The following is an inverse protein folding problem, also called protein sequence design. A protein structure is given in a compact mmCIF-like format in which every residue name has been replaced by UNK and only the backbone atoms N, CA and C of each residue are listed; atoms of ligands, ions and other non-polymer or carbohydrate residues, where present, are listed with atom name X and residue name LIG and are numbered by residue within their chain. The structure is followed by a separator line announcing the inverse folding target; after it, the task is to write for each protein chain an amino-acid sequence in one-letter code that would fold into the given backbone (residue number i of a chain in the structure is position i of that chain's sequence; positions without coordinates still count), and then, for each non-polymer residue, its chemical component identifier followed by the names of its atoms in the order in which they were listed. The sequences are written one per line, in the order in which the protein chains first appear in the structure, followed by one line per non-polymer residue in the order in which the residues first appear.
data_IF_346976855913
#
_entry.id   IF_346976855913
#
_cell.length_a   1.000
_cell.length_b   1.000
_cell.length_c   1.000
_cell.angle_alpha   90.00
_cell.angle_beta   90.00
_cell.angle_gamma   90.00
#
_symmetry.space_group_name_H-M   'P 1'
#
loop_
_entity.id
_entity.type
_entity.pdbx_description
1 polymer ?
#
# COMPACT_ATOMS: atom_id res chain seq x y z
N UNK A 1 4.36 -9.21 13.53
CA UNK A 1 4.74 -7.01 13.51
C UNK A 1 3.89 -6.85 12.01
N UNK A 2 3.16 -5.80 12.69
CA UNK A 2 2.34 -5.44 10.97
C UNK A 2 3.15 -4.51 10.30
N UNK A 3 3.34 -4.97 8.86
CA UNK A 3 3.57 -3.91 8.20
C UNK A 3 2.65 -3.08 7.46
N UNK A 4 3.36 -2.06 7.54
CA UNK A 4 2.31 -0.68 7.09
C UNK A 4 2.78 0.13 5.80
N UNK A 5 2.01 0.39 4.79
CA UNK A 5 2.18 1.36 4.06
C UNK A 5 1.30 2.06 3.98
N UNK A 6 1.85 3.63 3.87
CA UNK A 6 1.39 4.82 4.07
C UNK A 6 0.94 5.07 2.53
N UNK A 7 -0.74 5.19 2.34
CA UNK A 7 -0.86 6.02 0.73
C UNK A 7 -1.05 7.56 1.33
N UNK A 8 -0.15 8.22 0.58
CA UNK A 8 -0.09 9.37 0.15
C UNK A 8 -0.60 9.78 -1.28
N UNK A 9 -0.32 11.11 -1.26
CA UNK A 9 -1.20 11.98 -2.15
C UNK A 9 -1.42 13.45 -2.35
N UNK A 10 -1.66 13.86 -3.41
CA UNK A 10 -2.39 15.37 -3.28
C UNK A 10 -3.69 15.54 -3.24
N UNK A 11 -4.54 16.23 -2.56
CA UNK A 11 -6.01 16.07 -2.70
C UNK A 11 -6.71 15.70 -4.01
N UNK A 12 -7.52 15.01 -4.52
CA UNK A 12 -8.63 14.76 -5.28
C UNK A 12 -7.62 13.92 -6.43
N UNK A 13 -6.33 13.54 -5.84
CA UNK A 13 -5.90 12.08 -6.68
C UNK A 13 -6.23 10.92 -6.74
N UNK A 14 -7.46 10.61 -6.07
CA UNK A 14 -8.41 9.41 -6.36
C UNK A 14 -7.93 8.40 -5.09
N UNK A 15 -7.14 9.42 -3.93
CA UNK A 15 -6.25 8.19 -2.97
C UNK A 15 -7.61 7.63 -1.82
N UNK A 16 -8.70 8.12 -1.90
CA UNK A 16 -9.44 7.93 -1.27
C UNK A 16 -10.64 7.05 -1.67
N UNK A 17 -10.81 6.89 -3.09
CA UNK A 17 -11.43 5.82 -3.89
C UNK A 17 -10.53 4.34 -3.99
N UNK A 18 -9.59 4.54 -4.31
CA UNK A 18 -8.52 3.43 -3.88
C UNK A 18 -8.45 2.55 -2.59
N UNK A 19 -7.83 3.58 -1.77
CA UNK A 19 -8.14 3.33 -0.03
C UNK A 19 -9.34 2.34 0.01
N UNK A 20 -10.74 2.94 -0.27
CA UNK A 20 -11.52 2.36 -0.45
C UNK A 20 -11.99 0.68 -0.80
N UNK A 21 -11.18 0.79 -2.20
CA UNK A 21 -11.12 -0.37 -3.19
C UNK A 21 -10.67 -1.35 -2.47
N UNK A 22 -9.06 -1.06 -2.26
CA UNK A 22 -8.68 -2.05 -1.31
C UNK A 22 -9.19 -2.68 -0.17
N UNK A 23 -9.71 -1.56 0.75
CA UNK A 23 -10.44 -2.11 1.76
C UNK A 23 -11.72 -2.88 1.18
N UNK A 24 -12.37 -2.96 1.08
CA UNK A 24 -13.36 -3.62 0.12
C UNK A 24 -13.22 -5.01 -0.25
N UNK A 25 -12.28 -5.40 -0.98
CA UNK A 25 -11.33 -6.62 -1.38
C UNK A 25 -11.15 -6.86 0.26
N UNK A 26 -10.80 -6.76 1.51
CA UNK A 26 -9.98 -7.06 2.43
C UNK A 26 -11.49 -7.30 2.96
N UNK A 27 -12.40 -6.58 2.79
CA UNK A 27 -13.59 -7.01 3.41
C UNK A 27 -14.53 -8.39 3.03
N UNK A 28 -14.32 -8.81 2.05
CA UNK A 28 -14.75 -10.08 1.03
C UNK A 28 -13.95 -11.49 1.35
N UNK A 29 -12.74 -10.90 2.54
CA UNK A 29 -11.88 -12.23 2.60
C UNK A 29 -11.98 -11.82 3.95
N UNK A 30 -12.91 -11.62 4.48
CA UNK A 30 -13.34 -10.86 6.09
C UNK A 30 -13.56 -12.21 7.04
N UNK A 31 -13.14 -13.40 6.64
CA UNK A 31 -13.16 -14.67 7.84
C UNK A 31 -12.02 -14.67 8.69
N UNK A 32 -11.28 -12.97 8.63
CA UNK A 32 -10.44 -12.74 9.67
C UNK A 32 -10.96 -12.60 10.93
N UNK A 33 -10.70 -13.60 12.25
CA UNK A 33 -11.02 -13.19 13.56
C UNK A 33 -10.65 -11.49 14.22
N UNK A 34 -9.60 -11.22 13.69
CA UNK A 34 -8.55 -10.27 14.45
C UNK A 34 -8.65 -8.82 13.98
N UNK A 35 -9.71 -8.56 12.67
CA UNK A 35 -9.37 -6.96 12.45
C UNK A 35 -9.98 -5.64 13.04
N UNK A 36 -9.19 -5.44 14.07
CA UNK A 36 -9.49 -4.08 14.69
C UNK A 36 -9.39 -3.15 13.84
N UNK A 37 -10.58 -2.88 13.66
CA UNK A 37 -11.14 -1.40 12.59
C UNK A 37 -10.92 -0.31 13.83
N UNK A 38 -9.55 0.13 12.70
CA UNK A 38 -8.73 1.48 13.18
C UNK A 38 -9.26 2.08 12.03
N UNK A 39 -9.95 3.61 12.68
CA UNK A 39 -10.05 4.47 11.51
C UNK A 39 -8.57 4.51 10.25
N UNK A 40 -9.17 4.53 9.00
CA UNK A 40 -7.96 4.54 8.12
C UNK A 40 -6.93 3.63 7.80
N UNK A 41 -7.11 2.49 8.56
CA UNK A 41 -6.43 1.11 7.91
C UNK A 41 -7.18 -0.19 7.26
N UNK A 42 -6.41 0.05 6.00
CA UNK A 42 -6.84 -1.27 5.43
C UNK A 42 -6.69 -2.65 5.41
N UNK A 43 -6.99 -3.40 5.62
CA UNK A 43 -6.27 -4.97 5.61
C UNK A 43 -6.31 -5.76 4.01
N UNK A 44 -5.50 -5.78 3.37
CA UNK A 44 -5.70 -6.62 2.02
C UNK A 44 -5.02 -7.93 1.86
N UNK A 45 -5.48 -9.04 1.67
CA UNK A 45 -5.22 -10.00 1.59
C UNK A 45 -4.06 -10.39 0.01
N UNK A 46 -3.10 -11.05 0.37
CA UNK A 46 -1.91 -11.36 -0.35
C UNK A 46 -2.57 -12.16 -1.45
N UNK A 47 -2.43 -12.14 -2.86
CA UNK A 47 -2.85 -13.02 -3.71
C UNK A 47 -2.18 -14.45 -3.68
N UNK A 48 -2.47 -15.53 -3.54
CA UNK A 48 -1.34 -16.66 -3.72
C UNK A 48 -2.03 -17.98 -4.23
N UNK A 49 -2.03 -18.60 -5.18
CA UNK A 49 -2.88 -19.26 -6.31
C UNK A 49 -2.42 -20.67 -5.48
N UNK A 50 -1.18 -20.60 -4.91
CA UNK A 50 -0.44 -21.95 -4.26
C UNK A 50 -1.84 -22.56 -2.98
N UNK A 51 -2.04 -21.56 -2.11
CA UNK A 51 -3.13 -21.82 -1.36
C UNK A 51 -4.41 -22.43 -1.54
N UNK A 52 -4.98 -22.29 -3.18
CA UNK A 52 -6.13 -22.62 -3.47
C UNK A 52 -5.96 -24.07 -3.76
N UNK A 53 -4.81 -24.31 -4.52
CA UNK A 53 -4.12 -25.71 -4.61
C UNK A 53 -4.16 -26.62 -3.38
N UNK A 54 -3.28 -26.05 -2.46
CA UNK A 54 -3.51 -26.53 -1.18
C UNK A 54 -4.82 -27.30 -0.74
N UNK A 55 -5.56 -26.01 -0.76
CA UNK A 55 -7.17 -26.17 -0.30
C UNK A 55 -8.28 -27.28 -0.66
N UNK A 56 -7.46 -27.77 -2.27
CA UNK A 56 -8.32 -28.60 -3.15
C UNK A 56 -7.68 -30.17 -2.54
N UNK A 57 -6.58 -30.11 -2.30
CA UNK A 57 -5.65 -30.96 -2.08
C UNK A 57 -6.10 -31.75 -0.62
N UNK A 58 -6.16 -30.89 0.25
CA UNK A 58 -6.67 -31.25 1.94
C UNK A 58 -7.93 -30.89 2.07
N UNK A 59 -8.77 -30.91 0.95
CA UNK A 59 -10.63 -30.96 1.11
C UNK A 59 -10.84 -30.17 2.15
N UNK A 60 -10.10 -28.28 2.13
CA UNK A 60 -10.88 -27.68 3.53
C UNK A 60 -11.29 -26.35 2.69
N UNK A 61 -12.21 -26.03 3.13
CA UNK A 61 -12.82 -24.19 2.46
C UNK A 61 -12.09 -23.48 3.30
N UNK A 62 -11.86 -23.63 4.52
CA UNK A 62 -11.14 -22.93 5.35
C UNK A 62 -9.42 -22.73 4.69
N UNK A 63 -9.48 -20.94 4.01
CA UNK A 63 -7.92 -20.53 3.28
C UNK A 63 -7.57 -19.67 3.75
N UNK A 64 -6.51 -19.04 4.60
CA UNK A 64 -6.02 -17.94 5.34
C UNK A 64 -5.07 -16.94 4.50
N UNK A 65 -5.45 -16.38 3.29
CA UNK A 65 -4.14 -15.49 2.99
C UNK A 65 -3.47 -14.58 3.99
N UNK A 66 -2.01 -14.64 3.61
CA UNK A 66 -1.29 -13.58 4.33
C UNK A 66 -2.16 -12.10 4.16
N UNK A 67 -1.55 -11.15 4.59
CA UNK A 67 -2.24 -9.76 4.72
C UNK A 67 -1.21 -8.70 4.50
N UNK A 68 -1.19 -7.22 3.76
CA UNK A 68 -0.48 -6.28 3.99
C UNK A 68 -1.47 -5.24 4.66
N UNK A 69 -1.23 -4.49 5.49
CA UNK A 69 -1.89 -3.12 5.99
C UNK A 69 -1.65 -1.93 5.59
N UNK A 70 -2.73 -0.88 4.45
CA UNK A 70 -2.87 0.18 4.05
C UNK A 70 -3.13 1.21 5.02
N UNK A 71 -2.79 2.19 5.18
CA UNK A 71 -3.03 3.41 6.03
C UNK A 71 -3.07 4.33 5.21
N UNK A 72 -4.51 4.76 5.03
CA UNK A 72 -5.12 6.42 4.47
C UNK A 72 -4.49 7.17 5.20
N UNK A 73 -3.11 7.87 4.50
CA UNK A 73 -2.47 9.02 5.38
C UNK A 73 -3.27 10.67 4.88
N UNK A 74 -3.98 11.27 5.49
CA UNK A 74 -5.08 12.52 4.90
C UNK A 74 -3.91 13.30 4.25
N UNK A 75 -4.35 13.62 3.01
CA UNK A 75 -3.87 14.29 2.06
C UNK A 75 -2.99 15.79 2.50
N UNK A 76 -2.05 15.55 1.74
CA UNK A 76 -0.89 16.92 2.00
C UNK A 76 -1.17 17.74 1.49
N UNK A 77 -1.46 19.11 2.12
CA UNK A 77 -1.43 20.73 0.93
C UNK A 77 -0.18 21.03 1.26
N UNK A 78 0.16 21.15 0.34
CA UNK A 78 1.53 22.11 -0.23
C UNK A 78 1.76 23.02 0.91
N UNK A 79 2.60 22.82 1.61
CA UNK A 79 3.06 23.81 2.91
C UNK A 79 3.16 23.10 3.89
N UNK A 80 2.44 21.98 4.26
CA UNK A 80 2.49 21.14 5.87
C UNK A 80 3.81 21.54 6.50
N UNK A 81 4.63 21.30 6.20
CA UNK A 81 6.15 21.47 6.78
C UNK A 81 5.88 22.57 7.39
N UNK A 82 5.25 23.59 7.15
CA UNK A 82 5.79 24.99 7.68
C UNK A 82 4.31 25.57 8.66
N UNK A 83 3.15 24.67 8.44
CA UNK A 83 1.61 24.63 9.17
C UNK A 83 1.61 24.40 10.51
N UNK A 84 1.15 24.79 11.52
CA UNK A 84 1.12 24.26 12.93
C UNK A 84 0.03 23.23 12.90
N UNK A 85 0.20 21.86 13.07
CA UNK A 85 -1.04 20.86 13.70
C UNK A 85 -0.90 19.88 12.69
N UNK A 86 -1.75 20.00 10.86
CA UNK A 86 -1.55 19.04 10.06
C UNK A 86 -1.09 18.85 9.87
N UNK A 87 0.13 18.87 9.06
CA UNK A 87 1.22 18.91 8.71
C UNK A 87 2.34 17.77 9.19
N UNK A 88 2.56 17.91 10.90
CA UNK A 88 2.99 17.35 11.51
C UNK A 88 2.41 15.52 11.95
N UNK A 89 1.26 15.40 11.54
CA UNK A 89 0.26 14.22 11.99
C UNK A 89 0.54 13.59 10.42
N UNK A 90 0.82 14.37 9.45
CA UNK A 90 0.60 13.45 8.26
C UNK A 90 2.05 13.02 8.12
N UNK A 91 2.99 13.69 8.56
CA UNK A 91 4.55 12.78 8.97
C UNK A 91 4.81 12.30 9.94
N UNK A 92 3.98 12.69 11.30
CA UNK A 92 4.01 11.20 11.98
C UNK A 92 3.61 9.83 11.63
N UNK A 93 2.10 10.02 10.55
CA UNK A 93 1.99 9.08 10.48
C UNK A 93 2.94 7.89 9.28
N UNK A 94 3.26 8.64 8.43
CA UNK A 94 4.42 8.17 7.39
C UNK A 94 5.51 7.35 8.17
N UNK A 95 5.55 8.13 9.42
CA UNK A 95 7.21 7.50 10.02
C UNK A 95 6.66 5.90 10.47
N UNK A 96 4.95 5.86 10.72
CA UNK A 96 5.27 4.80 11.37
C UNK A 96 4.76 3.63 10.49
N UNK A 97 4.90 4.35 9.20
CA UNK A 97 4.82 3.33 8.14
C UNK A 97 6.36 2.90 7.52
N UNK A 98 6.67 1.63 7.02
CA UNK A 98 7.52 0.73 6.34
C UNK A 98 8.02 1.19 4.66
N UNK A 99 7.08 1.54 4.15
CA UNK A 99 6.66 1.88 3.04
C UNK A 99 5.71 3.37 2.49
N UNK A 100 5.67 3.86 1.54
CA UNK A 100 4.83 4.51 0.73
C UNK A 100 4.29 3.81 -0.58
N UNK A 101 2.99 3.92 -0.72
CA UNK A 101 2.25 4.39 -1.82
C UNK A 101 1.29 5.29 -2.31
N UNK A 102 2.65 6.10 -3.13
CA UNK A 102 2.45 7.57 -3.90
C UNK A 102 1.25 7.58 -5.00
N UNK A 103 0.01 7.90 -4.79
CA UNK A 103 -0.88 7.98 -5.72
C UNK A 103 -0.84 9.17 -5.81
N UNK A 104 -0.46 9.31 -7.67
CA UNK A 104 -0.24 10.61 -8.62
C UNK A 104 -1.41 10.44 -9.67
N UNK A 105 -1.71 11.57 -9.88
CA UNK A 105 -3.20 12.04 -10.76
C UNK A 105 -2.43 11.94 -12.48
N UNK A 106 -2.71 11.27 -13.41
CA UNK A 106 -2.38 11.22 -14.79
C UNK A 106 -3.33 11.22 -15.61
N UNK A 107 -4.12 11.64 -15.83
CA UNK A 107 -5.32 11.99 -16.45
C UNK A 107 -5.94 13.33 -16.27
N UNK A 108 -6.70 13.80 -17.63
CA UNK A 108 -6.90 15.26 -17.67
C UNK A 108 -8.48 15.49 -17.22
N UNK A 109 -8.91 16.16 -16.38
CA UNK A 109 -10.41 15.90 -15.88
C UNK A 109 -10.88 17.37 -16.41
N UNK A 110 -11.61 17.57 -17.06
CA UNK A 110 -12.56 18.77 -17.20
C UNK A 110 -13.11 19.48 -16.34
N UNK A 111 -13.82 19.10 -15.30
CA UNK A 111 -14.86 19.23 -14.25
C UNK A 111 -13.94 19.89 -12.79
N UNK A 112 -12.37 19.60 -13.08
CA UNK A 112 -11.54 19.86 -11.89
C UNK A 112 -10.30 20.74 -12.25
N UNK A 113 -10.94 21.99 -11.74
CA UNK A 113 -10.04 23.51 -12.36
C UNK A 113 -8.55 23.79 -12.30
N UNK A 114 -8.16 22.63 -13.66
CA UNK A 114 -6.95 23.60 -13.85
C UNK A 114 -7.22 24.05 -15.64
N UNK A 115 -7.55 25.19 -15.92
CA UNK A 115 -8.07 25.55 -16.91
C UNK A 115 -6.89 25.42 -18.31
N UNK A 116 -5.55 24.69 -17.66
CA UNK A 116 -4.72 24.48 -19.03
C UNK A 116 -4.18 23.27 -19.54
N UNK A 117 -4.73 22.14 -19.10
CA UNK A 117 -4.43 20.84 -19.40
C UNK A 117 -5.11 20.15 -20.34
N UNK A 118 -4.56 20.23 -21.67
CA UNK A 118 -5.14 19.67 -23.00
C UNK A 118 -4.45 18.94 -23.37
N UNK A 119 -3.06 18.13 -22.92
CA UNK A 119 -1.97 17.75 -23.37
C UNK A 119 -1.56 16.60 -23.26
N UNK A 120 -0.93 15.58 -23.66
CA UNK A 120 -0.11 14.50 -23.32
C UNK A 120 1.37 15.18 -22.15
N UNK A 121 1.83 16.12 -22.87
CA UNK A 121 2.50 16.60 -22.12
C UNK A 121 2.79 17.11 -20.53
N UNK A 122 0.65 18.00 -20.74
CA UNK A 122 0.53 18.85 -19.53
C UNK A 122 0.55 17.85 -18.28
N UNK A 123 0.07 16.27 -19.02
CA UNK A 123 0.07 15.16 -17.95
C UNK A 123 0.97 14.73 -17.27
N UNK A 124 2.43 14.60 -18.02
CA UNK A 124 3.42 14.11 -17.55
C UNK A 124 4.29 15.80 -16.66
N UNK A 125 4.06 16.56 -16.89
CA UNK A 125 4.61 17.86 -16.72
C UNK A 125 3.62 17.76 -15.12
N UNK A 126 2.21 17.69 -14.62
CA UNK A 126 1.65 17.87 -13.26
C UNK A 126 2.17 16.27 -12.91
N UNK A 127 1.86 15.31 -13.45
CA UNK A 127 2.45 13.81 -12.33
C UNK A 127 3.84 14.38 -11.85
N UNK A 128 5.02 14.98 -12.53
CA UNK A 128 6.37 15.20 -12.32
C UNK A 128 6.24 15.80 -10.95
N UNK A 129 5.40 17.15 -11.24
CA UNK A 129 5.10 18.73 -10.08
C UNK A 129 4.81 17.60 -9.11
N UNK A 130 3.37 17.17 -9.04
CA UNK A 130 2.82 16.27 -7.79
C UNK A 130 3.67 15.93 -6.96
N UNK A 131 4.81 14.75 -7.86
CA UNK A 131 5.77 14.00 -6.84
C UNK A 131 6.85 14.78 -6.88
N UNK A 132 7.02 15.70 -7.20
CA UNK A 132 8.38 16.82 -6.85
C UNK A 132 7.60 17.58 -5.34
N UNK A 133 6.48 17.97 -5.02
CA UNK A 133 6.06 18.34 -3.73
C UNK A 133 5.96 17.77 -2.92
N UNK A 134 5.68 16.31 -3.21
CA UNK A 134 5.56 15.38 -2.38
C UNK A 134 7.23 15.12 -1.74
N UNK A 135 8.10 14.79 -2.42
CA UNK A 135 9.79 14.73 -2.06
C UNK A 135 9.95 16.26 -1.83
N UNK A 136 9.79 17.20 -1.54
CA UNK A 136 10.35 18.19 -0.98
C UNK A 136 9.20 18.46 0.15
N UNK A 137 8.31 18.22 0.60
CA UNK A 137 7.59 17.91 1.74
C UNK A 137 8.56 16.99 2.90
N UNK A 138 8.66 15.76 2.40
CA UNK A 138 9.41 14.90 3.32
C UNK A 138 11.06 15.12 3.22
N UNK A 139 11.77 15.44 2.31
CA UNK A 139 12.85 16.36 2.53
C UNK A 139 13.29 17.30 3.66
N UNK A 140 12.30 18.48 3.64
CA UNK A 140 12.30 19.22 4.50
C UNK A 140 11.78 18.98 6.01
N UNK A 141 10.78 17.60 6.25
CA UNK A 141 10.97 16.93 7.67
C UNK A 141 12.35 16.27 8.07
N UNK A 142 13.18 15.69 6.95
CA UNK A 142 14.02 15.71 7.51
C UNK A 142 14.96 15.96 7.79
N UNK A 143 15.35 17.05 7.11
CA UNK A 143 16.04 18.09 7.53
C UNK A 143 15.79 19.08 8.66
N UNK A 144 14.71 19.23 9.19
CA UNK A 144 13.93 19.21 10.88
C UNK A 144 14.27 18.08 11.61
N UNK A 145 14.15 16.81 11.04
CA UNK A 145 14.54 16.12 12.30
C UNK A 145 16.03 15.47 12.93
N UNK A 146 16.88 15.92 10.81
CA UNK A 146 18.46 15.85 11.00
C UNK A 146 19.11 17.30 12.10
N UNK A 147 18.11 18.70 11.94
CA UNK A 147 18.45 19.47 12.99
C UNK A 147 18.61 19.49 14.53
N UNK A 148 17.20 18.88 14.86
CA UNK A 148 16.98 18.27 16.35
C UNK A 148 18.31 17.19 16.82
N UNK A 149 18.26 16.59 15.94
CA UNK A 149 19.22 15.18 16.64
C UNK A 149 20.73 15.65 16.34
N UNK A 150 21.14 16.62 15.48
CA UNK A 150 22.39 17.50 15.61
C UNK A 150 22.70 18.26 17.21
N UNK A 151 21.43 18.71 17.62
CA UNK A 151 21.04 19.57 18.54
C UNK A 151 21.55 18.79 19.49
N UNK A 152 20.78 17.66 19.86
CA UNK A 152 21.23 16.29 20.89
C UNK A 152 22.66 15.72 20.79
N UNK A 153 22.64 15.35 19.81
CA UNK A 153 24.13 15.04 19.25
C UNK A 153 25.59 15.67 19.86
N UNK A 154 25.24 16.77 19.94
CA UNK A 154 26.05 17.87 21.22
C UNK A 154 25.97 17.48 22.89
N UNK A 155 25.14 16.81 22.75
CA UNK A 155 24.92 16.14 24.26
C UNK A 155 25.04 14.98 24.61
N UNK A 156 24.78 13.99 24.02
CA UNK A 156 24.83 12.68 23.78
C UNK A 156 25.46 11.71 22.45
N UNK A 157 26.00 11.39 22.16
CA UNK A 157 26.78 10.95 20.69
C UNK A 157 26.22 9.21 20.32
N UNK A 158 25.29 8.66 21.07
CA UNK A 158 24.92 7.49 21.06
C UNK A 158 23.91 6.92 20.40
N UNK A 159 23.34 7.99 19.14
CA UNK A 159 22.05 7.41 18.74
C UNK A 159 22.52 7.86 16.86
N UNK A 160 22.74 6.40 16.29
CA UNK A 160 23.32 6.28 15.41
C UNK A 160 22.17 5.77 14.09
N UNK A 161 20.53 5.62 14.40
CA UNK A 161 20.34 5.39 13.54
C UNK A 161 18.52 5.42 13.53
N UNK A 162 18.75 7.07 12.38
CA UNK A 162 17.77 7.89 12.29
C UNK A 162 16.82 7.10 11.01
N UNK A 163 15.78 6.53 10.56
CA UNK A 163 14.87 6.56 9.83
C UNK A 163 14.26 7.99 9.34
N UNK A 164 15.02 8.24 8.59
CA UNK A 164 14.60 9.32 7.06
C UNK A 164 13.24 8.80 6.48
N UNK A 165 12.54 9.95 6.11
CA UNK A 165 11.32 9.66 5.42
C UNK A 165 11.47 9.52 3.84
N UNK A 166 12.77 9.61 3.60
CA UNK A 166 13.30 10.04 2.38
C UNK A 166 13.88 8.23 1.58
N UNK A 167 13.94 7.92 2.82
CA UNK A 167 14.69 6.60 2.56
C UNK A 167 13.62 5.54 2.19
N UNK A 168 12.58 5.81 2.93
CA UNK A 168 11.42 4.83 2.87
C UNK A 168 11.62 4.14 1.22
N UNK A 169 11.41 2.93 0.70
CA UNK A 169 10.81 2.45 -0.61
C UNK A 169 9.06 3.37 -0.90
N UNK A 170 9.34 3.33 -1.88
CA UNK A 170 8.20 4.38 -2.86
C UNK A 170 7.97 3.38 -3.90
N UNK A 171 6.10 2.82 -3.54
CA UNK A 171 5.35 2.19 -4.63
C UNK A 171 4.50 3.53 -5.63
N UNK A 172 4.53 4.03 -6.97
CA UNK A 172 3.87 5.12 -7.43
C UNK A 172 2.51 4.29 -7.92
N UNK A 173 1.61 4.84 -7.48
CA UNK A 173 0.20 4.80 -8.07
C UNK A 173 -0.35 5.50 -9.10
N UNK A 174 -0.15 5.51 -10.68
CA UNK A 174 -0.23 6.53 -11.32
C UNK A 174 -1.95 6.37 -11.43
N UNK A 175 -2.87 7.03 -11.27
CA UNK A 175 -4.66 7.07 -11.18
C UNK A 175 -4.15 7.68 -12.98
N UNK A 176 -5.07 6.93 -13.79
CA UNK A 176 -5.10 7.34 -15.32
C UNK A 176 -6.56 7.36 -15.59
N UNK A 177 -6.75 7.91 -16.72
CA UNK A 177 -8.37 7.52 -17.20
C UNK A 177 -8.21 6.42 -18.01
N UNK A 178 -9.26 5.65 -18.50
CA UNK A 178 -9.78 3.96 -19.64
C UNK A 178 -8.50 4.14 -20.17
N UNK A 179 -8.40 5.09 -21.07
CA UNK A 179 -7.60 5.09 -22.44
C UNK A 179 -6.02 5.03 -21.60
N UNK A 180 -5.48 5.85 -20.70
CA UNK A 180 -4.59 5.73 -20.12
C UNK A 180 -3.65 3.95 -19.51
N UNK A 181 -4.75 3.54 -19.33
CA UNK A 181 -4.87 2.01 -18.75
C UNK A 181 -3.79 0.93 -20.07
N UNK A 182 -4.35 1.15 -21.39
CA UNK A 182 -3.87 1.01 -22.25
C UNK A 182 -2.33 1.41 -23.33
N UNK A 183 -2.62 2.71 -23.03
CA UNK A 183 -1.37 3.70 -23.54
C UNK A 183 -0.27 3.14 -23.51
N UNK A 184 0.74 2.64 -23.66
CA UNK A 184 1.78 2.12 -23.25
C UNK A 184 3.03 3.30 -23.50
N UNK A 185 2.93 4.08 -24.45
CA UNK A 185 3.94 5.48 -24.43
C UNK A 185 3.75 6.23 -23.31
N UNK A 186 2.52 6.80 -22.82
CA UNK A 186 1.76 7.37 -21.61
C UNK A 186 2.72 6.73 -20.35
N UNK A 187 2.30 4.98 -20.33
CA UNK A 187 3.18 4.41 -19.07
C UNK A 187 4.56 3.82 -19.10
N UNK A 188 4.90 4.09 -20.18
CA UNK A 188 6.47 4.12 -20.35
C UNK A 188 7.09 5.65 -19.82
N UNK A 189 6.79 6.64 -20.36
CA UNK A 189 7.33 8.08 -19.94
C UNK A 189 6.57 8.21 -18.38
N UNK A 190 5.72 8.31 -18.26
CA UNK A 190 5.07 8.21 -16.24
C UNK A 190 6.61 6.90 -15.54
N UNK A 191 6.60 6.20 -15.93
CA UNK A 191 7.46 4.91 -15.02
C UNK A 191 8.86 5.59 -15.39
N UNK A 192 9.57 5.81 -16.53
CA UNK A 192 10.61 7.02 -16.14
C UNK A 192 10.55 8.50 -15.53
N UNK A 193 9.77 8.92 -14.99
CA UNK A 193 9.83 9.66 -14.04
C UNK A 193 10.07 9.18 -12.43
N UNK A 194 9.88 8.04 -12.57
CA UNK A 194 10.08 7.22 -10.73
C UNK A 194 11.20 6.40 -11.04
N UNK A 195 11.77 5.46 -11.95
CA UNK A 195 12.89 4.94 -11.81
C UNK A 195 13.82 5.30 -10.72
N UNK A 196 14.59 4.27 -9.69
CA UNK A 196 14.34 2.95 -10.27
C UNK A 196 12.86 2.17 -9.19
N UNK A 197 12.29 2.91 -9.02
CA UNK A 197 10.81 3.17 -7.97
C UNK A 197 9.86 2.10 -9.06
N UNK A 198 8.98 1.38 -8.45
CA UNK A 198 8.03 0.79 -9.09
C UNK A 198 7.08 1.35 -9.65
N UNK A 199 6.30 1.54 -11.36
CA UNK A 199 4.90 2.52 -11.44
C UNK A 199 3.95 1.31 -11.60
N UNK A 200 2.74 1.79 -10.96
CA UNK A 200 1.33 0.84 -11.05
C UNK A 200 0.61 1.71 -12.13
N UNK A 201 -0.44 1.33 -12.43
CA UNK A 201 -1.11 2.54 -13.31
C UNK A 201 -2.72 1.56 -12.81
N UNK A 202 -4.09 2.57 -12.42
CA UNK A 202 -4.70 2.44 -11.62
C UNK A 202 -5.75 3.32 -12.74
N UNK A 203 -7.24 2.61 -13.03
CA UNK A 203 -8.39 3.85 -12.69
C UNK A 203 -8.79 3.76 -11.30
N UNK A 204 -9.32 4.78 -10.53
CA UNK A 204 -9.75 4.47 -9.69
C UNK A 204 -11.40 4.38 -9.66
N UNK A 205 -11.75 4.80 -10.48
CA UNK A 205 -13.34 4.81 -11.04
C UNK A 205 -13.55 3.63 -11.26
N UNK A 206 -12.59 2.80 -12.21
CA UNK A 206 -13.22 1.21 -12.56
C UNK A 206 -13.23 0.24 -10.96
N UNK A 207 -12.08 0.64 -10.74
CA UNK A 207 -11.92 0.41 -8.93
C UNK A 207 -12.82 0.26 -8.57
N UNK A 208 -13.85 1.32 -8.23
CA UNK A 208 -15.12 1.44 -7.39
C UNK A 208 -16.19 0.73 -8.28
N UNK A 209 -16.38 0.84 -9.54
CA UNK A 209 -17.33 -0.08 -10.43
C UNK A 209 -17.00 -1.89 -9.46
N UNK A 210 -16.09 -2.09 -9.81
CA UNK A 210 -15.69 -3.51 -9.43
C UNK A 210 -15.90 -3.87 -7.84
N UNK A 211 -15.98 -2.80 -7.12
CA UNK A 211 -16.09 -3.02 -5.59
C UNK A 211 -17.24 -4.04 -5.97
N UNK A 212 -16.86 -5.16 -4.70
CA UNK A 212 -18.05 -6.35 -4.54
C UNK A 212 -17.90 -7.42 -5.53
N UNK A 213 -17.70 -7.31 -6.44
CA UNK A 213 -17.45 -8.23 -7.78
C UNK A 213 -15.74 -9.24 -7.63
N UNK A 214 -16.49 -10.51 -7.49
CA UNK A 214 -15.67 -12.07 -7.18
C UNK A 214 -14.42 -11.97 -8.05
N UNK A 215 -13.24 -12.31 -7.92
CA UNK A 215 -11.79 -12.82 -8.76
C UNK A 215 -12.24 -13.05 -10.28
N UNK A 216 -12.83 -13.56 -10.48
CA UNK A 216 -13.22 -13.98 -11.85
C UNK A 216 -14.06 -13.06 -13.05
N UNK A 217 -15.34 -12.23 -12.41
CA UNK A 217 -15.95 -11.35 -12.51
C UNK A 217 -14.81 -10.05 -12.67
N UNK A 218 -13.86 -9.75 -12.08
CA UNK A 218 -13.42 -8.67 -12.02
C UNK A 218 -12.50 -9.08 -12.98
N UNK A 219 -11.84 -10.01 -13.62
CA UNK A 219 -10.64 -10.31 -14.75
C UNK A 219 -11.52 -10.19 -15.85
N UNK A 220 -12.67 -10.35 -16.07
CA UNK A 220 -13.79 -10.47 -17.65
C UNK A 220 -14.04 -8.94 -17.46
N UNK A 221 -14.40 -8.07 -15.98
CA UNK A 221 -14.42 -6.91 -16.39
C UNK A 221 -13.40 -6.10 -16.89
N UNK A 222 -12.22 -5.95 -16.76
CA UNK A 222 -10.49 -5.75 -17.18
C UNK A 222 -10.37 -6.46 -18.12
N UNK A 223 -10.83 -7.41 -18.84
CA UNK A 223 -10.40 -7.74 -19.90
C UNK A 223 -11.07 -6.98 -20.93
N UNK A 224 -12.80 -6.25 -20.78
CA UNK A 224 -13.29 -5.64 -21.69
C UNK A 224 -12.85 -4.25 -21.83
N UNK A 225 -11.60 -3.79 -21.24
CA UNK A 225 -11.23 -2.45 -21.23
C UNK A 225 -9.82 -2.56 -21.87
N UNK A 226 -9.53 -4.10 -22.38
CA UNK A 226 -8.01 -4.46 -22.48
C UNK A 226 -6.63 -4.35 -21.62
N UNK A 227 -7.41 -4.98 -20.73
CA UNK A 227 -6.86 -4.99 -19.35
C UNK A 227 -5.98 -5.80 -18.90
N UNK A 228 -5.21 -6.68 -18.65
CA UNK A 228 -4.71 -8.56 -18.22
C UNK A 228 -4.42 -8.18 -16.97
N UNK A 229 -4.45 -7.20 -16.07
CA UNK A 229 -3.72 -7.15 -15.02
C UNK A 229 -4.45 -6.30 -13.93
N UNK A 230 -4.99 -7.29 -12.66
CA UNK A 230 -5.73 -6.15 -11.74
C UNK A 230 -4.65 -5.41 -10.94
N UNK A 231 -4.78 -4.06 -10.59
CA UNK A 231 -3.18 -3.01 -10.28
C UNK A 231 -4.09 -3.15 -8.72
N UNK A 232 -5.27 -3.52 -8.05
CA UNK A 232 -5.26 -3.91 -6.69
C UNK A 232 -3.85 -4.78 -6.42
N UNK A 233 -4.18 -6.07 -7.38
CA UNK A 233 -3.42 -7.09 -6.82
C UNK A 233 -2.19 -7.01 -7.06
N UNK A 234 -1.82 -6.26 -8.14
CA UNK A 234 -0.27 -5.89 -8.30
C UNK A 234 0.61 -5.13 -7.22
N UNK A 235 -0.61 -3.85 -6.90
CA UNK A 235 0.01 -3.40 -5.67
C UNK A 235 0.34 -4.08 -4.86
N UNK A 236 -0.46 -4.96 -4.06
CA UNK A 236 -0.76 -5.92 -2.93
C UNK A 236 0.62 -6.65 -2.94
N UNK A 237 1.24 -7.25 -4.10
CA UNK A 237 2.10 -7.88 -4.85
C UNK A 237 3.33 -6.80 -4.48
N UNK A 238 3.20 -5.89 -4.93
CA UNK A 238 4.70 -5.14 -5.17
C UNK A 238 4.77 -4.69 -3.56
N UNK A 239 3.77 -4.19 -2.70
CA UNK A 239 4.18 -4.15 -1.50
C UNK A 239 4.11 -4.89 -0.80
N UNK A 240 4.06 -6.33 -0.77
CA UNK A 240 4.77 -7.50 0.11
C UNK A 240 6.07 -7.46 -0.20
N UNK A 241 6.64 -7.45 -1.71
CA UNK A 241 7.97 -7.35 -1.85
C UNK A 241 8.82 -6.19 -1.32
N UNK A 242 8.31 -4.96 -1.55
CA UNK A 242 9.47 -4.08 -1.46
C UNK A 242 9.09 -4.08 -0.06
N UNK A 243 8.15 -4.49 0.99
CA UNK A 243 9.22 -4.51 2.45
C UNK A 243 9.47 -6.24 2.71
N UNK A 244 10.44 -6.88 1.89
CA UNK A 244 11.43 -7.50 1.77
C UNK A 244 10.47 -9.15 2.46
N UNK A 245 9.03 -9.23 2.08
CA UNK A 245 8.53 -10.39 2.65
C UNK A 245 8.37 -11.36 1.99
N UNK A 246 8.04 -12.84 2.36
CA UNK A 246 7.44 -14.37 1.67
C UNK A 246 6.55 -14.59 2.64
N UNK A 247 5.69 -15.44 1.82
CA UNK A 247 4.90 -15.84 2.50
C UNK A 247 5.55 -17.80 2.56
N UNK A 248 5.42 -18.53 3.62
CA UNK A 248 5.20 -19.84 3.79
C UNK A 248 3.59 -20.37 4.16
N UNK A 249 3.56 -21.77 3.61
CA UNK A 249 2.60 -22.38 3.64
C UNK A 249 2.49 -23.25 4.98
N UNK A 250 1.05 -23.40 5.17
CA UNK A 250 0.75 -24.57 5.87
C UNK A 250 -0.42 -25.20 5.75
N UNK A 251 -1.09 -26.35 5.62
CA UNK A 251 -1.90 -26.97 5.27
C UNK A 251 -2.35 -28.32 5.92
N UNK A 252 -3.83 -28.20 5.79
CA UNK A 252 -4.11 -29.68 6.60
C UNK A 252 -5.74 -29.49 6.55
N UNK A 253 -6.10 -30.26 6.88
CA UNK A 253 -7.92 -30.74 6.92
C UNK A 253 -8.81 -29.46 7.78
N UNK A 254 -8.36 -29.37 8.85
CA UNK A 254 -8.33 -27.65 9.43
C UNK A 254 -8.62 -26.44 8.42
N UNK A 255 -7.80 -26.15 7.76
CA UNK A 255 -7.22 -24.69 7.18
C UNK A 255 -6.03 -25.36 6.96
N UNK A 256 -5.89 -24.60 5.41
CA UNK A 256 -4.47 -23.75 4.64
C UNK A 256 -4.22 -22.42 5.20
N UNK A 257 -3.20 -22.16 5.02
CA UNK A 257 -2.75 -20.82 5.70
C UNK A 257 -1.41 -20.38 5.23
N UNK A 258 -1.43 -19.02 4.75
CA UNK A 258 -0.10 -17.91 4.49
C UNK A 258 0.31 -17.30 5.93
N UNK A 259 1.81 -17.75 6.27
CA UNK A 259 2.47 -16.67 7.03
C UNK A 259 3.17 -16.06 6.56
N UNK A 260 3.44 -14.59 6.91
CA UNK A 260 4.03 -13.74 6.61
C UNK A 260 5.50 -13.91 7.33
N UNK A 261 6.84 -14.40 6.68
CA UNK A 261 8.10 -13.92 7.10
C UNK A 261 8.87 -13.12 6.35
N UNK A 262 9.69 -12.60 6.65
CA UNK A 262 10.88 -12.15 6.34
C UNK A 262 11.62 -12.84 5.01
N UNK A 263 12.06 -12.29 3.82
CA UNK A 263 12.97 -12.86 2.81
C UNK A 263 14.41 -13.27 3.42
N UNK A 264 14.46 -14.63 3.13
CA UNK A 264 15.62 -15.27 3.69
C UNK A 264 15.69 -16.04 4.89
N UNK A 265 14.50 -15.12 5.72
CA UNK A 265 14.18 -16.40 6.83
C UNK A 265 14.65 -17.81 7.18
N UNK A 266 15.36 -18.23 7.87
CA UNK A 266 15.74 -19.77 8.09
C UNK A 266 13.86 -20.59 8.75
N UNK A 267 14.10 -21.89 8.22
CA UNK A 267 12.93 -22.38 8.77
C UNK A 267 12.85 -22.51 10.24
N UNK A 268 13.57 -22.82 11.16
CA UNK A 268 13.20 -22.24 12.79
C UNK A 268 12.12 -21.12 12.94
N UNK A 269 12.88 -20.07 12.39
CA UNK A 269 12.37 -18.55 12.24
C UNK A 269 11.17 -18.51 11.74
N UNK A 270 10.63 -18.89 10.36
CA UNK A 270 9.54 -19.29 9.98
C UNK A 270 8.85 -20.21 10.90
N UNK A 271 8.67 -21.16 11.70
CA UNK A 271 8.19 -21.95 12.78
C UNK A 271 7.98 -21.07 14.08
N UNK A 272 9.08 -20.62 14.30
CA UNK A 272 8.51 -19.45 15.24
C UNK A 272 7.39 -18.66 15.11
N UNK A 273 6.94 -18.25 13.81
CA UNK A 273 5.91 -17.44 13.71
C UNK A 273 4.78 -18.07 14.12
N UNK A 274 4.19 -19.45 13.81
CA UNK A 274 3.44 -20.47 13.89
C UNK A 274 2.76 -20.01 15.22
N UNK A 275 4.09 -20.55 16.12
CA UNK A 275 4.09 -20.92 17.77
C UNK A 275 3.36 -19.31 18.55
N UNK A 276 4.28 -18.78 18.15
CA UNK A 276 3.32 -17.08 18.48
C UNK A 276 2.62 -16.76 18.25
N UNK A 277 1.87 -17.20 17.19
CA UNK A 277 0.55 -17.08 17.09
C UNK A 277 -0.44 -17.63 17.76
N UNK A 278 -0.50 -19.06 17.90
CA UNK A 278 -1.05 -19.58 19.13
C UNK A 278 -0.93 -19.62 20.07
N UNK A 279 0.05 -18.92 20.52
CA UNK A 279 0.06 -18.04 21.74
C UNK A 279 -0.70 -16.84 22.11
N UNK A 280 -0.83 -15.81 21.47
CA UNK A 280 -1.70 -14.71 21.42
C UNK A 280 -3.32 -15.09 20.78
N UNK A 281 -3.86 -16.16 20.11
CA UNK A 281 -4.61 -16.76 20.42
C UNK A 281 -5.42 -17.45 21.61
N UNK A 282 -4.29 -18.16 22.60
CA UNK A 282 -4.84 -18.73 24.12
C UNK A 282 -5.06 -17.21 24.92
N UNK A 283 -3.91 -16.49 24.59
CA UNK A 283 -4.20 -15.34 25.61
C UNK A 283 -5.53 -14.35 25.44
N UNK A 284 -6.03 -14.41 23.73
CA UNK A 284 -7.37 -13.19 23.74
C UNK A 284 -8.36 -13.94 23.96
N UNK A 285 -8.55 -15.91 24.21
CA UNK A 285 -9.63 -16.77 24.41
C UNK A 285 -10.12 -16.19 26.10
N UNK A 286 -8.63 -16.30 26.72
CA UNK A 286 -8.54 -16.11 28.66
C UNK A 286 -9.32 -14.65 28.92
N UNK A 287 -8.81 -14.16 28.05
CA UNK A 287 -9.38 -12.36 27.89
C UNK A 287 -10.83 -12.12 27.62
N UNK A 288 -11.52 -13.10 26.82
CA UNK A 288 -12.91 -12.83 26.95
C UNK A 288 -13.96 -13.99 27.81
N UNK A 289 -13.00 -14.31 28.77
CA UNK A 289 -14.07 -15.13 29.41
C UNK A 289 -13.95 -14.93 31.15
N UNK A 290 -13.39 -13.66 31.28
CA UNK A 290 -13.21 -12.73 32.55
C UNK A 290 -14.24 -11.41 32.14
#
# INVERSE_FOLDING_TARGET
MNLKIGIVGLPNVGKSTLFNALTNAGALAANYPFATIEPNVGIAPVPDERLDVLAKMYETDKVVPATVEFVDIAGLVAGASKGEGLGNKFLAHIRECQAICHVVRAFINDDIVRADQKSEEDILKQAKDDIDIINLELQLADEETKAKVDAKRKKDPADENIPYLTDKPVIYMFNVDENGLTDQDLQAKLTDLVKPSKAIFVNAKLEEEMSGMDREDRKEFLKSYGVEHDALEELIKAAYETLGLQSFLTAGKKECRAWTIKKGATAPEAAGTIADSGGRQRRQTENQIQ
#
